data_IF_817125421101
#
_entry.id   IF_817125421101
#
_cell.length_a   1.000
_cell.length_b   1.000
_cell.length_c   1.000
_cell.angle_alpha   90.00
_cell.angle_beta   90.00
_cell.angle_gamma   90.00
#
_symmetry.space_group_name_H-M   'P 1'
#
loop_
_entity.id
_entity.type
_entity.pdbx_description
1 polymer ?
#
# COMPACT_ATOMS: atom_id res chain seq x y z
N UNK A 1 -18.42 -40.58 43.75
CA UNK A 1 -17.86 -40.19 42.55
C UNK A 1 -18.76 -39.21 42.38
N UNK A 2 -18.33 -38.00 42.01
CA UNK A 2 -18.61 -36.78 41.23
C UNK A 2 -17.94 -35.50 40.92
N UNK A 3 -17.79 -36.00 39.43
CA UNK A 3 -16.78 -35.04 39.01
C UNK A 3 -17.38 -33.92 38.31
N UNK A 4 -17.24 -32.59 39.11
CA UNK A 4 -17.68 -31.17 39.03
C UNK A 4 -17.42 -30.66 37.52
N UNK A 5 -17.53 -30.51 36.79
CA UNK A 5 -17.33 -30.40 35.28
C UNK A 5 -17.12 -28.73 35.63
N UNK A 6 -16.36 -28.17 35.03
CA UNK A 6 -16.49 -26.37 35.07
C UNK A 6 -16.92 -26.06 33.96
N UNK A 7 -17.92 -25.08 33.76
CA UNK A 7 -18.74 -24.83 32.65
C UNK A 7 -17.32 -23.71 32.31
N UNK A 8 -16.99 -24.35 31.13
CA UNK A 8 -15.92 -23.18 30.54
C UNK A 8 -17.17 -21.86 29.86
N UNK A 9 -16.85 -21.14 29.89
CA UNK A 9 -17.92 -19.59 29.34
C UNK A 9 -16.67 -19.21 28.25
N UNK A 10 -18.14 -20.46 27.06
CA UNK A 10 -17.86 -19.80 25.83
C UNK A 10 -17.91 -18.24 25.08
N UNK A 11 -16.75 -17.84 24.98
CA UNK A 11 -16.50 -15.84 24.82
C UNK A 11 -17.36 -16.24 23.21
N UNK A 12 -18.48 -16.26 22.77
CA UNK A 12 -18.99 -16.00 21.47
C UNK A 12 -17.84 -14.62 20.68
N UNK A 13 -16.78 -14.88 20.18
CA UNK A 13 -16.39 -14.24 19.34
C UNK A 13 -17.41 -13.28 18.08
N UNK A 14 -17.60 -12.31 18.17
CA UNK A 14 -18.24 -11.94 17.35
C UNK A 14 -17.46 -11.41 15.84
N UNK A 15 -17.73 -12.71 15.12
CA UNK A 15 -17.50 -12.50 13.95
C UNK A 15 -17.15 -10.95 12.86
N UNK A 16 -16.19 -10.48 12.60
CA UNK A 16 -15.97 -9.61 11.93
C UNK A 16 -16.78 -9.19 10.84
N UNK A 17 -17.39 -8.15 10.06
CA UNK A 17 -18.11 -7.94 8.55
C UNK A 17 -16.79 -8.73 8.03
N UNK A 18 -17.78 -9.11 6.79
CA UNK A 18 -16.90 -9.50 5.92
C UNK A 18 -16.45 -9.10 4.92
N UNK A 19 -17.03 -7.94 4.67
CA UNK A 19 -16.10 -6.92 3.91
C UNK A 19 -14.39 -6.49 4.82
N UNK A 20 -14.49 -6.27 5.63
CA UNK A 20 -13.55 -6.26 7.16
C UNK A 20 -12.39 -7.43 6.98
N UNK A 21 -13.05 -8.38 6.15
CA UNK A 21 -11.72 -9.62 5.84
C UNK A 21 -11.38 -9.63 4.65
N UNK A 22 -11.37 -8.61 3.72
CA UNK A 22 -11.52 -8.15 1.97
C UNK A 22 -10.28 -7.61 1.48
N UNK A 23 -9.29 -7.15 2.26
CA UNK A 23 -7.49 -7.57 1.80
C UNK A 23 -6.63 -7.27 3.35
N UNK A 24 -6.13 -8.25 3.39
CA UNK A 24 -5.32 -8.77 4.17
C UNK A 24 -3.74 -8.59 2.78
N UNK A 25 -4.04 -8.58 1.46
CA UNK A 25 -3.21 -8.63 0.32
C UNK A 25 -2.14 -7.14 1.20
N UNK A 26 -1.20 -7.21 1.70
CA UNK A 26 -0.24 -5.93 2.10
C UNK A 26 0.23 -5.59 1.09
N UNK A 27 1.47 -4.63 0.73
CA UNK A 27 1.46 -4.12 -0.42
C UNK A 27 2.57 -4.67 -1.32
N UNK A 28 3.02 -5.62 -0.94
CA UNK A 28 3.95 -6.54 -1.28
C UNK A 28 3.32 -8.16 -2.22
N UNK A 29 1.64 -7.97 -2.15
CA UNK A 29 0.81 -8.92 -3.28
C UNK A 29 0.48 -8.42 -4.03
N UNK A 30 -0.18 -9.06 -5.55
CA UNK A 30 -1.18 -8.61 -6.41
C UNK A 30 -0.39 -7.24 -7.08
N UNK A 31 -1.12 -6.53 -7.94
CA UNK A 31 -0.48 -5.98 -8.82
C UNK A 31 0.22 -5.16 -8.31
N UNK A 32 1.02 -4.57 -7.09
CA UNK A 32 1.86 -3.79 -6.25
C UNK A 32 2.98 -4.87 -6.41
N UNK A 33 3.24 -5.90 -6.18
CA UNK A 33 4.12 -7.21 -6.63
C UNK A 33 4.61 -7.22 -7.84
N UNK A 34 3.79 -6.44 -8.75
CA UNK A 34 4.34 -6.57 -10.27
C UNK A 34 4.91 -5.43 -10.79
N UNK A 35 4.92 -4.75 -9.99
CA UNK A 35 5.54 -3.64 -9.65
C UNK A 35 7.21 -3.70 -9.00
N UNK A 36 6.86 -3.84 -7.71
CA UNK A 36 8.10 -4.17 -7.20
C UNK A 36 9.10 -5.08 -7.54
N UNK A 37 8.56 -6.39 -7.55
CA UNK A 37 9.18 -7.73 -8.68
C UNK A 37 10.41 -7.07 -9.46
N UNK A 38 10.44 -6.25 -10.36
CA UNK A 38 11.66 -6.61 -11.60
C UNK A 38 12.66 -5.69 -10.90
N UNK A 39 11.97 -4.90 -9.79
CA UNK A 39 13.64 -4.18 -8.83
C UNK A 39 14.27 -4.32 -7.72
N UNK A 40 13.89 -5.89 -7.06
CA UNK A 40 14.62 -6.48 -5.78
C UNK A 40 16.00 -6.65 -6.82
N UNK A 41 16.29 -7.45 -7.83
CA UNK A 41 17.63 -8.24 -8.02
C UNK A 41 18.60 -6.29 -8.09
N UNK A 42 18.02 -5.26 -8.22
CA UNK A 42 18.74 -3.57 -8.40
C UNK A 42 18.72 -3.38 -7.35
N UNK A 43 17.33 -3.50 -6.29
CA UNK A 43 17.66 -2.92 -5.20
C UNK A 43 18.99 -3.59 -4.36
N UNK A 44 19.02 -4.81 -4.04
CA UNK A 44 20.01 -5.82 -3.47
C UNK A 44 21.49 -5.43 -3.72
N UNK A 45 21.67 -5.18 -5.20
CA UNK A 45 22.90 -4.67 -6.31
C UNK A 45 23.11 -3.20 -5.54
N UNK A 46 22.44 -2.49 -5.44
CA UNK A 46 22.53 -0.61 -5.27
C UNK A 46 22.48 -0.89 -3.33
N UNK A 47 22.23 -1.69 -3.05
CA UNK A 47 22.08 -1.64 -1.43
C UNK A 47 23.33 -2.27 -1.12
N UNK A 48 23.74 -2.91 -1.65
CA UNK A 48 25.94 -3.50 -1.74
C UNK A 48 26.71 -2.38 -1.77
N UNK A 49 26.61 -1.41 -2.64
CA UNK A 49 27.12 -0.26 -2.87
C UNK A 49 27.06 1.04 -1.88
N UNK A 50 26.08 1.07 -1.29
CA UNK A 50 26.04 1.73 -0.19
C UNK A 50 24.63 2.79 0.18
N UNK A 51 24.25 3.49 1.15
CA UNK A 51 23.15 4.22 1.26
C UNK A 51 22.67 4.88 0.63
N UNK A 52 23.92 5.73 -0.12
CA UNK A 52 23.16 6.85 -1.15
C UNK A 52 22.83 6.34 -2.25
N UNK A 53 23.34 5.43 -2.94
CA UNK A 53 22.99 4.49 -4.00
C UNK A 53 21.70 3.66 -3.70
N UNK A 54 21.24 3.23 -2.59
CA UNK A 54 20.51 2.30 -2.00
C UNK A 54 19.07 4.07 -2.08
N UNK A 55 19.52 4.95 -1.40
CA UNK A 55 18.39 5.65 -1.09
C UNK A 55 17.86 6.29 -2.54
N UNK A 56 19.33 6.41 -3.50
CA UNK A 56 18.81 7.11 -4.79
C UNK A 56 17.65 5.96 -5.80
N UNK A 57 17.84 4.76 -5.70
CA UNK A 57 17.31 3.69 -6.17
C UNK A 57 16.23 3.96 -5.67
N UNK A 58 15.68 3.48 -4.22
CA UNK A 58 14.71 3.68 -3.68
C UNK A 58 13.44 4.79 -4.01
N UNK A 59 14.33 5.73 -3.86
CA UNK A 59 13.60 7.04 -5.34
C UNK A 59 12.74 6.68 -5.94
N UNK A 60 13.86 6.31 -6.91
CA UNK A 60 13.57 6.01 -8.39
C UNK A 60 12.12 4.93 -8.26
N UNK A 61 12.08 3.75 -7.39
CA UNK A 61 11.16 2.78 -7.49
C UNK A 61 9.72 3.05 -6.74
N UNK A 62 9.82 4.15 -6.05
CA UNK A 62 8.70 5.07 -5.38
C UNK A 62 8.06 5.93 -6.18
N UNK A 63 8.76 6.48 -7.02
CA UNK A 63 8.19 7.21 -7.96
C UNK A 63 7.59 6.51 -9.34
N UNK A 64 8.35 5.48 -9.52
CA UNK A 64 7.24 4.60 -10.41
C UNK A 64 6.06 4.00 -10.13
N UNK A 65 6.12 3.38 -8.45
CA UNK A 65 5.07 2.67 -7.84
C UNK A 65 3.47 3.90 -7.70
N UNK A 66 4.57 5.07 -7.22
CA UNK A 66 3.27 6.30 -7.34
C UNK A 66 2.61 6.86 -8.33
N UNK A 67 3.65 6.65 -9.47
CA UNK A 67 3.06 6.83 -11.01
C UNK A 67 1.72 5.83 -11.35
N UNK A 68 2.36 4.48 -11.16
CA UNK A 68 1.39 3.64 -11.80
C UNK A 68 -0.24 3.14 -10.54
N UNK A 69 0.13 3.90 -9.63
CA UNK A 69 -0.92 3.72 -8.46
C UNK A 69 -2.01 4.42 -8.85
N UNK A 70 -2.89 4.82 -8.93
CA UNK A 70 -3.99 6.09 -8.35
C UNK A 70 -4.30 6.01 -6.90
N UNK A 71 -3.23 7.21 -6.32
CA UNK A 71 -3.32 7.57 -4.77
C UNK A 71 -4.98 7.32 -4.40
N UNK A 72 -5.78 7.84 -5.35
CA UNK A 72 -7.45 7.63 -5.34
C UNK A 72 -8.12 6.30 -5.20
N UNK A 73 -7.40 5.18 -5.76
CA UNK A 73 -7.83 3.83 -5.61
C UNK A 73 -8.30 3.24 -4.05
N UNK A 74 -9.07 2.82 -3.74
CA UNK A 74 -9.32 2.83 -2.47
C UNK A 74 -8.93 0.94 -2.10
N UNK A 75 -8.08 1.22 -0.90
CA UNK A 75 -7.83 0.23 -0.39
C UNK A 75 -7.43 -1.31 -0.29
N UNK A 76 -9.11 -1.77 -0.38
CA UNK A 76 -9.37 -2.86 -0.74
C UNK A 76 -9.71 -3.26 -2.31
N UNK A 77 -9.77 -2.33 -2.70
CA UNK A 77 -9.74 -2.80 -4.20
C UNK A 77 -7.84 -2.80 -5.37
N UNK A 78 -8.13 -3.61 -6.25
CA UNK A 78 -6.70 -4.45 -6.78
C UNK A 78 -6.61 -2.92 -7.52
N UNK A 79 -5.87 -2.09 -7.62
CA UNK A 79 -5.52 -0.97 -8.63
C UNK A 79 -5.11 -1.48 -10.14
N UNK A 80 -6.33 -1.01 -10.71
CA UNK A 80 -5.36 -0.29 -12.26
C UNK A 80 -4.47 0.14 -12.26
N UNK A 81 -3.44 -0.36 -13.02
CA UNK A 81 -2.22 0.33 -13.18
C UNK A 81 -1.98 1.49 -14.65
N UNK A 82 -1.63 2.30 -14.11
CA UNK A 82 -1.49 3.52 -14.84
C UNK A 82 -0.04 3.11 -15.65
N UNK A 83 0.07 3.52 -16.85
CA UNK A 83 1.44 3.79 -17.78
C UNK A 83 2.55 4.63 -16.81
N UNK A 84 3.75 4.00 -16.64
CA UNK A 84 4.34 4.83 -16.59
C UNK A 84 5.81 5.09 -17.60
N UNK A 85 6.23 6.85 -17.94
CA UNK A 85 6.87 7.24 -18.10
C UNK A 85 8.04 7.99 -17.05
N UNK A 86 9.14 7.21 -17.35
CA UNK A 86 10.16 8.21 -16.09
C UNK A 86 10.35 9.61 -16.76
N UNK A 87 10.78 9.60 -18.26
CA UNK A 87 11.00 11.04 -18.27
C UNK A 87 9.29 11.97 -18.70
N UNK A 88 8.27 12.01 -18.23
CA UNK A 88 7.04 12.35 -17.75
C UNK A 88 7.79 13.86 -17.02
N UNK A 89 6.74 15.02 -17.30
CA UNK A 89 7.13 16.18 -16.48
C UNK A 89 6.06 16.19 -15.76
N UNK A 90 6.53 16.61 -14.74
CA UNK A 90 5.74 17.21 -13.17
C UNK A 90 4.29 18.19 -13.60
N UNK A 91 3.40 17.41 -14.31
CA UNK A 91 2.55 18.48 -14.69
C UNK A 91 1.57 18.89 -13.17
N UNK A 92 1.74 20.14 -12.56
CA UNK A 92 0.60 20.46 -11.63
C UNK A 92 -0.41 20.14 -11.55
N UNK A 93 -1.33 19.27 -10.90
CA UNK A 93 -2.67 18.86 -10.92
C UNK A 93 -3.47 20.18 -10.28
N UNK A 94 -4.18 20.54 -11.24
CA UNK A 94 -5.40 21.80 -11.17
C UNK A 94 -6.37 20.69 -10.67
N UNK A 95 -6.40 20.64 -8.86
CA UNK A 95 -7.69 19.96 -8.79
C UNK A 95 -8.80 21.53 -8.44
N UNK A 96 -9.78 21.38 -8.71
CA UNK A 96 -11.07 21.61 -8.18
C UNK A 96 -10.94 21.90 -6.33
N UNK A 97 -11.45 23.24 -6.05
CA UNK A 97 -10.91 23.41 -4.54
C UNK A 97 -11.79 22.33 -3.45
N UNK A 98 -12.66 21.85 -3.49
CA UNK A 98 -13.71 20.45 -3.25
C UNK A 98 -12.49 19.45 -2.62
N UNK A 99 -12.01 18.90 -4.41
CA UNK A 99 -10.88 18.29 -4.22
C UNK A 99 -9.82 17.92 -3.76
N UNK A 100 -8.75 19.20 -3.84
CA UNK A 100 -7.87 19.92 -2.98
C UNK A 100 -8.23 20.02 -1.55
N UNK A 101 -9.16 20.18 -0.78
CA UNK A 101 -9.79 20.07 0.60
C UNK A 101 -9.57 18.49 0.93
N UNK A 102 -9.96 17.46 0.09
CA UNK A 102 -9.82 15.96 0.65
C UNK A 102 -8.81 15.53 0.63
N UNK A 103 -7.91 15.96 -0.46
CA UNK A 103 -6.47 15.65 -0.97
C UNK A 103 -5.52 16.01 0.77
N UNK A 104 -5.40 17.52 1.46
CA UNK A 104 -5.16 17.89 1.84
C UNK A 104 -5.70 17.29 3.79
N UNK A 105 -6.31 16.82 3.87
CA UNK A 105 -7.42 16.08 4.88
C UNK A 105 -6.64 14.91 5.07
N UNK A 106 -6.91 14.17 4.08
CA UNK A 106 -6.19 12.64 3.87
C UNK A 106 -4.72 12.59 4.18
N UNK A 107 -4.15 14.25 3.75
CA UNK A 107 -2.66 13.93 4.32
C UNK A 107 -2.24 14.38 5.95
N UNK A 108 -3.23 15.06 6.26
CA UNK A 108 -3.03 15.40 7.97
C UNK A 108 -3.34 13.90 8.55
N UNK A 109 -3.99 12.81 8.23
CA UNK A 109 -4.62 11.57 8.54
C UNK A 109 -3.34 10.59 8.95
N UNK A 110 -2.69 10.95 7.90
CA UNK A 110 -1.25 10.02 7.49
C UNK A 110 0.29 10.77 8.92
N UNK A 111 0.17 11.86 8.54
CA UNK A 111 1.05 12.21 9.37
C UNK A 111 0.55 13.03 11.03
#
# INVERSE_FOLDING_TARGET
>A
MAKNKSKKRERQRQRKPKEDHQNLRLWAQGVCEQILRPHLDKYAYECDLGWVKERAYLQKVCNEYHARIDWRAEDHEEPELEPYDPEALVEREILPDDEEILKRARIKLLN
#
